data_IF_598430079743
#
_entry.id   IF_598430079743
#
_cell.length_a   1.000
_cell.length_b   1.000
_cell.length_c   1.000
_cell.angle_alpha   90.00
_cell.angle_beta   90.00
_cell.angle_gamma   90.00
#
_symmetry.space_group_name_H-M   'P 1'
#
loop_
_entity.id
_entity.type
_entity.pdbx_description
1 polymer ?
#
# COMPACT_ATOMS: atom_id res chain seq x y z
N UNK A 1 -11.14 -16.72 9.26
CA UNK A 1 -11.47 -15.98 8.64
C UNK A 1 -11.71 -16.21 7.00
N UNK A 2 -12.85 -16.58 6.34
CA UNK A 2 -12.91 -16.77 5.08
C UNK A 2 -12.80 -15.56 4.33
N UNK A 3 -12.11 -15.57 3.32
CA UNK A 3 -11.78 -14.46 2.48
C UNK A 3 -12.51 -14.65 1.47
N UNK A 4 -13.64 -13.88 0.79
CA UNK A 4 -13.62 -14.22 -1.05
C UNK A 4 -13.21 -13.35 -1.84
N UNK A 5 -12.45 -14.29 -2.68
CA UNK A 5 -12.19 -13.29 -3.84
C UNK A 5 -13.13 -12.76 -4.94
N UNK A 6 -12.52 -11.73 -5.23
CA UNK A 6 -14.04 -11.13 -6.30
C UNK A 6 -13.10 -10.30 -7.48
N UNK A 7 -14.20 -10.29 -8.36
CA UNK A 7 -13.01 -10.13 -9.61
C UNK A 7 -13.68 -7.70 -10.01
N UNK A 8 -15.06 -7.69 -8.98
CA UNK A 8 -15.15 -6.19 -8.93
C UNK A 8 -15.71 -6.03 -7.06
N UNK A 9 -15.06 -4.98 -6.64
CA UNK A 9 -15.66 -4.16 -5.93
C UNK A 9 -15.96 -2.76 -5.79
N UNK A 10 -16.33 -2.01 -4.82
CA UNK A 10 -16.25 -1.02 -4.08
C UNK A 10 -15.94 0.13 -5.30
N UNK A 11 -16.09 -0.23 -6.75
CA UNK A 11 -16.10 0.84 -7.68
C UNK A 11 -14.91 0.12 -8.67
N UNK A 12 -14.37 -0.42 -8.01
CA UNK A 12 -12.95 -1.18 -8.62
C UNK A 12 -12.65 -2.52 -9.35
N UNK A 13 -12.15 -2.99 -10.22
CA UNK A 13 -12.44 -4.31 -11.23
C UNK A 13 -11.12 -4.54 -10.95
N UNK A 14 -10.47 -6.00 -10.78
CA UNK A 14 -9.62 -6.53 -11.27
C UNK A 14 -9.15 -6.38 -13.01
N UNK A 15 -7.99 -5.97 -13.09
CA UNK A 15 -7.01 -5.04 -13.87
C UNK A 15 -7.77 -3.71 -14.49
N UNK A 16 -8.02 -3.46 -13.39
CA UNK A 16 -8.02 -1.76 -13.18
C UNK A 16 -7.02 -1.05 -13.44
N UNK A 17 -6.42 -0.01 -14.29
CA UNK A 17 -5.32 0.82 -13.88
C UNK A 17 -5.53 1.82 -13.19
N UNK A 18 -4.52 1.90 -12.18
CA UNK A 18 -5.00 3.18 -11.62
C UNK A 18 -3.71 3.87 -11.04
N UNK A 19 -4.24 5.47 -10.93
CA UNK A 19 -2.87 6.06 -10.15
C UNK A 19 -2.89 6.23 -8.75
N UNK A 20 -2.07 6.12 -7.77
CA UNK A 20 -1.90 5.89 -6.03
C UNK A 20 -0.86 7.01 -6.21
N UNK A 21 -1.46 8.63 -4.78
CA UNK A 21 -0.18 8.60 -4.58
C UNK A 21 -0.53 9.45 -3.02
N UNK A 22 0.27 10.00 -2.12
CA UNK A 22 -0.12 10.06 -0.98
C UNK A 22 0.80 11.40 -0.39
N UNK A 23 0.46 12.31 -0.17
CA UNK A 23 1.72 13.78 0.12
C UNK A 23 2.45 13.36 1.34
N UNK A 24 4.01 13.73 1.52
CA UNK A 24 4.43 13.45 2.10
C UNK A 24 3.90 14.06 3.76
N UNK A 25 4.51 12.97 4.52
CA UNK A 25 3.78 13.05 6.15
C UNK A 25 5.14 12.80 7.41
N UNK A 26 4.82 13.30 8.48
CA UNK A 26 5.95 13.49 9.02
C UNK A 26 6.04 12.37 9.83
N UNK A 27 7.01 11.60 9.82
CA UNK A 27 7.32 10.31 10.86
C UNK A 27 8.83 10.13 11.14
N UNK A 28 8.28 9.01 12.36
CA UNK A 28 10.05 9.07 12.34
C UNK A 28 10.32 7.48 12.66
N UNK A 29 11.99 7.54 12.64
CA UNK A 29 12.35 6.26 12.35
C UNK A 29 12.66 5.44 13.92
N UNK A 30 12.21 4.52 14.22
CA UNK A 30 11.87 3.95 15.21
C UNK A 30 13.37 2.84 15.74
N UNK A 31 13.55 2.22 14.60
CA UNK A 31 13.97 1.26 14.55
C UNK A 31 15.39 0.68 13.27
N UNK A 32 15.96 0.15 13.03
CA UNK A 32 16.83 -0.52 11.89
C UNK A 32 17.35 -1.87 12.34
N UNK A 33 17.62 -2.31 11.46
CA UNK A 33 18.34 -3.01 10.98
C UNK A 33 18.88 -3.54 9.57
N UNK A 34 19.91 -4.50 9.32
CA UNK A 34 20.80 -4.13 8.15
C UNK A 34 19.98 -3.84 6.84
N UNK A 35 18.94 -4.74 6.90
CA UNK A 35 17.86 -4.91 5.61
C UNK A 35 16.88 -3.85 5.92
N UNK A 36 16.71 -3.41 6.98
CA UNK A 36 15.20 -2.70 7.34
C UNK A 36 15.53 -1.32 7.89
N UNK A 37 14.33 -0.47 7.85
CA UNK A 37 14.38 1.08 8.42
C UNK A 37 12.66 0.80 8.83
N UNK A 38 12.66 0.91 10.36
CA UNK A 38 11.37 0.92 11.35
C UNK A 38 11.02 2.14 11.55
N UNK A 39 9.84 2.45 11.10
CA UNK A 39 9.13 3.97 11.37
C UNK A 39 7.73 3.64 12.10
N UNK A 40 7.54 4.75 13.33
CA UNK A 40 6.42 4.49 13.89
C UNK A 40 5.15 4.89 12.73
N UNK A 41 3.95 4.16 12.59
CA UNK A 41 3.16 4.58 11.77
C UNK A 41 2.03 4.96 12.23
N UNK A 42 1.94 6.14 11.35
CA UNK A 42 0.79 7.14 11.83
C UNK A 42 -0.32 6.98 12.14
N UNK A 43 -1.07 6.50 11.21
CA UNK A 43 -2.42 6.36 10.56
C UNK A 43 -2.77 4.76 11.09
N UNK A 44 -2.42 3.58 11.69
CA UNK A 44 -3.10 2.82 12.57
C UNK A 44 -3.12 2.78 13.93
N UNK A 45 -3.77 2.14 14.42
CA UNK A 45 -3.62 1.71 16.08
C UNK A 45 -3.49 0.70 16.24
N UNK A 46 -2.81 0.10 17.51
CA UNK A 46 -2.01 -1.10 17.75
C UNK A 46 -3.71 -1.86 18.20
N UNK A 47 -4.73 -3.13 17.55
CA UNK A 47 -5.92 -3.42 18.19
C UNK A 47 -5.49 -4.41 19.31
N UNK A 48 -5.79 -3.28 20.21
CA UNK A 48 -5.91 -4.16 22.25
C UNK A 48 -6.78 -5.84 22.40
N UNK A 49 -7.53 -6.02 21.28
CA UNK A 49 -8.63 -7.07 21.05
C UNK A 49 -7.93 -7.95 20.33
N UNK A 50 -7.38 -7.93 19.08
CA UNK A 50 -6.28 -9.21 18.02
C UNK A 50 -5.98 -10.05 18.72
N UNK A 51 -6.10 -11.13 18.01
CA UNK A 51 -5.12 -12.50 18.21
C UNK A 51 -3.61 -11.95 17.84
N UNK A 52 -3.81 -10.92 17.01
CA UNK A 52 -2.27 -10.77 16.56
C UNK A 52 -1.72 -9.49 17.35
N UNK A 53 -0.61 -9.47 17.41
CA UNK A 53 0.45 -8.34 17.98
C UNK A 53 0.85 -7.74 16.70
N UNK A 54 0.79 -6.61 16.49
CA UNK A 54 1.50 -5.44 15.87
C UNK A 54 1.66 -4.12 16.48
N UNK A 55 3.13 -3.99 16.88
CA UNK A 55 3.58 -3.29 17.80
C UNK A 55 3.76 -1.76 17.36
N UNK A 56 2.89 -1.00 16.05
CA UNK A 56 2.68 0.20 15.18
C UNK A 56 4.16 0.34 14.09
N UNK A 57 4.10 -0.23 14.23
CA UNK A 57 5.98 -0.34 13.26
C UNK A 57 5.36 -0.76 12.20
N UNK A 58 6.23 0.10 11.33
CA UNK A 58 5.89 -0.20 9.52
C UNK A 58 7.72 -0.37 8.80
N UNK A 59 7.95 -1.39 8.30
CA UNK A 59 9.28 -1.89 8.21
C UNK A 59 9.40 -1.59 6.80
N UNK A 60 10.75 -0.54 6.43
CA UNK A 60 10.88 -0.38 4.64
C UNK A 60 11.93 -1.30 4.79
N UNK A 61 12.23 -1.62 3.07
CA UNK A 61 13.85 -1.59 2.71
C UNK A 61 14.70 -0.57 3.15
N UNK A 62 16.14 -0.46 3.17
CA UNK A 62 16.91 0.11 3.11
C UNK A 62 17.64 0.48 1.55
N UNK A 63 17.59 -0.28 1.05
CA UNK A 63 18.41 -0.78 -0.22
C UNK A 63 16.98 -0.92 -1.43
N UNK A 64 17.40 0.42 -2.15
CA UNK A 64 16.56 0.21 -3.54
C UNK A 64 16.53 -0.98 -4.58
N UNK A 65 17.59 -1.72 -4.42
CA UNK A 65 17.93 -3.09 -5.07
C UNK A 65 17.67 -4.16 -4.08
N UNK A 66 17.03 -3.61 -2.93
CA UNK A 66 16.46 -4.79 -2.29
C UNK A 66 15.27 -5.53 -2.73
N UNK A 67 15.44 -6.91 -2.55
CA UNK A 67 13.75 -7.68 -3.20
C UNK A 67 12.45 -7.48 -3.03
N UNK A 68 12.19 -6.11 -1.49
CA UNK A 68 11.47 -5.83 -1.54
C UNK A 68 10.46 -4.41 -1.50
N UNK A 69 11.66 -4.07 -2.01
CA UNK A 69 11.40 -2.40 -2.99
C UNK A 69 10.09 -2.46 -3.46
N UNK A 70 9.45 -3.03 -4.30
CA UNK A 70 8.18 -3.17 -5.07
C UNK A 70 7.03 -3.84 -4.46
N UNK A 71 7.21 -4.02 -3.18
CA UNK A 71 6.46 -4.93 -2.09
C UNK A 71 5.66 -3.70 -1.67
N UNK A 72 5.88 -2.32 -1.79
CA UNK A 72 5.17 -1.31 -1.03
C UNK A 72 5.01 -0.17 -2.18
N UNK A 73 4.31 0.78 -1.67
CA UNK A 73 4.27 2.49 -2.41
C UNK A 73 4.79 3.17 -1.74
N UNK A 74 5.22 3.08 -0.59
CA UNK A 74 5.47 3.88 0.08
C UNK A 74 7.28 4.37 0.12
N UNK A 75 7.75 5.26 -0.47
CA UNK A 75 9.08 5.92 0.18
C UNK A 75 9.42 7.05 1.28
N UNK A 76 10.84 6.89 1.86
CA UNK A 76 11.06 8.03 2.75
C UNK A 76 11.80 9.00 1.90
N UNK A 77 11.44 9.87 2.78
CA UNK A 77 12.91 10.81 2.39
C UNK A 77 13.48 11.72 4.17
N UNK A 78 14.80 11.72 4.12
CA UNK A 78 15.96 11.56 3.41
C UNK A 78 15.89 9.67 3.22
N UNK A 79 17.01 9.62 2.23
CA UNK A 79 17.18 8.63 1.49
C UNK A 79 17.42 7.18 2.52
N UNK A 80 16.77 6.26 3.00
CA UNK A 80 16.55 4.94 3.87
C UNK A 80 17.66 4.43 4.47
N UNK A 81 19.11 5.09 3.28
CA UNK A 81 20.70 4.47 3.26
C UNK A 81 21.14 5.83 4.51
N UNK A 82 20.42 6.68 4.61
CA UNK A 82 21.09 7.69 5.56
C UNK A 82 20.33 7.94 6.93
N UNK A 83 19.34 7.10 6.70
CA UNK A 83 18.49 7.64 8.15
C UNK A 83 18.97 6.64 9.25
N UNK A 84 18.97 6.88 11.11
CA UNK A 84 19.19 6.22 11.62
C UNK A 84 17.92 5.91 12.86
N UNK A 85 17.78 5.30 13.80
CA UNK A 85 16.82 5.34 14.77
C UNK A 85 16.89 6.80 15.73
N UNK A 86 15.57 7.21 15.62
CA UNK A 86 15.50 8.70 16.58
C UNK A 86 15.40 9.79 14.98
N UNK A 87 15.77 9.63 14.18
CA UNK A 87 15.62 10.99 13.12
C UNK A 87 14.22 11.12 12.57
N UNK A 88 13.96 11.93 12.06
CA UNK A 88 12.70 12.57 11.72
C UNK A 88 13.04 12.48 10.12
N UNK A 89 12.05 11.85 9.45
CA UNK A 89 11.56 11.70 8.14
C UNK A 89 10.36 11.99 7.53
N UNK A 90 10.32 11.96 6.31
CA UNK A 90 8.69 12.05 5.80
C UNK A 90 8.43 10.64 4.87
N UNK A 91 7.03 10.46 5.43
CA UNK A 91 7.07 8.88 4.55
C UNK A 91 5.87 9.56 3.57
N UNK A 92 5.53 9.00 2.02
CA UNK A 92 4.61 9.29 1.07
C UNK A 92 4.52 8.63 0.18
N UNK A 93 3.51 8.54 -0.95
CA UNK A 93 3.53 7.59 -1.99
C UNK A 93 4.03 8.87 -3.64
N UNK A 94 5.14 8.66 -4.33
CA UNK A 94 5.12 9.55 -5.34
C UNK A 94 3.94 9.01 -6.21
N UNK A 95 3.35 9.83 -7.11
CA UNK A 95 2.40 9.51 -8.44
C UNK A 95 2.90 8.21 -8.82
N UNK A 96 1.95 6.90 -8.64
CA UNK A 96 2.80 5.66 -9.57
C UNK A 96 1.16 4.88 -10.01
N UNK A 97 1.50 4.29 -11.44
CA UNK A 97 0.72 3.72 -11.66
C UNK A 97 0.75 2.14 -11.59
N UNK A 98 -0.12 1.59 -11.15
CA UNK A 98 -0.22 0.22 -10.77
C UNK A 98 -1.77 -0.43 -11.79
N UNK A 99 -1.33 -1.29 -11.30
CA UNK A 99 -2.63 -2.51 -12.19
C UNK A 99 -3.40 -3.22 -10.83
N UNK A 100 -4.42 -3.34 -10.78
CA UNK A 100 -5.24 -4.48 -9.79
C UNK A 100 -5.28 -5.48 -10.12
N UNK A 101 -4.82 -6.34 -9.36
CA UNK A 101 -4.40 -8.03 -9.31
C UNK A 101 -5.38 -8.66 -9.07
N UNK A 102 -6.20 -8.13 -7.42
CA UNK A 102 -6.33 -8.98 -7.04
C UNK A 102 -7.58 -7.94 -5.87
N UNK A 103 -9.04 -8.53 -5.88
CA UNK A 103 -9.93 -7.77 -5.04
C UNK A 103 -10.68 -8.71 -3.89
N UNK A 104 -10.10 -8.40 -2.50
CA UNK A 104 -10.44 -9.82 -1.36
C UNK A 104 -11.24 -9.01 -0.49
N UNK A 105 -12.67 -9.38 0.07
CA UNK A 105 -13.80 -9.08 0.81
C UNK A 105 -13.56 -10.25 2.08
N UNK A 106 -13.16 -9.79 3.39
CA UNK A 106 -12.87 -10.08 4.40
C UNK A 106 -14.63 -9.86 5.40
N UNK A 107 -14.86 -11.17 5.86
CA UNK A 107 -16.57 -11.23 6.40
C UNK A 107 -16.32 -12.24 7.35
N UNK A 108 -15.71 -12.26 9.11
CA UNK A 108 -15.55 -10.73 9.46
C UNK A 108 -14.24 -9.88 9.08
N UNK A 109 -14.24 -8.58 9.03
CA UNK A 109 -13.50 -7.69 9.04
C UNK A 109 -11.72 -8.53 9.64
N UNK A 110 -10.49 -8.85 8.55
CA UNK A 110 -9.59 -9.54 8.99
C UNK A 110 -8.60 -8.94 10.00
N UNK A 111 -8.18 -9.78 10.98
CA UNK A 111 -7.35 -9.42 11.94
C UNK A 111 -6.26 -9.30 11.95
N UNK A 112 -5.70 -8.31 11.36
CA UNK A 112 -3.44 -7.77 11.76
C UNK A 112 -3.03 -7.29 12.97
N UNK A 113 -3.56 -7.20 13.73
CA UNK A 113 -3.39 -6.41 15.05
C UNK A 113 -3.40 -4.91 14.70
N UNK A 114 -4.10 -4.30 13.83
CA UNK A 114 -4.14 -3.20 13.75
C UNK A 114 -5.82 -2.54 13.10
N UNK A 115 -5.99 -1.50 13.95
CA UNK A 115 -7.05 -0.70 13.42
C UNK A 115 -7.21 0.17 12.04
N UNK A 116 -8.09 0.55 11.68
CA UNK A 116 -9.07 -0.51 11.16
C UNK A 116 -8.77 -1.91 10.76
N UNK A 117 -9.79 -2.71 11.52
CA UNK A 117 -9.16 -3.66 10.61
C UNK A 117 -10.16 -3.89 9.39
N UNK A 118 -9.10 -4.51 8.17
CA UNK A 118 -9.55 -4.54 6.84
C UNK A 118 -10.85 -5.07 6.50
N UNK A 119 -11.94 -4.70 6.10
CA UNK A 119 -12.73 -5.23 5.48
C UNK A 119 -12.88 -5.46 3.54
N UNK A 120 -12.10 -4.68 2.91
CA UNK A 120 -11.88 -4.77 2.10
C UNK A 120 -9.81 -4.70 1.65
N UNK A 121 -9.06 -5.41 0.44
CA UNK A 121 -7.97 -5.27 -0.22
C UNK A 121 -7.97 -4.96 -1.79
N UNK A 122 -6.80 -4.22 -1.65
CA UNK A 122 -6.90 -4.17 -3.54
C UNK A 122 -5.43 -4.89 -3.53
N UNK A 123 -5.28 -5.99 -4.34
CA UNK A 123 -3.79 -6.74 -4.36
C UNK A 123 -3.78 -5.93 -5.69
N UNK A 124 -2.37 -4.62 -6.09
CA UNK A 124 -2.01 -4.08 -7.06
C UNK A 124 -0.37 -4.13 -7.49
N UNK A 125 -0.16 -4.63 -8.12
CA UNK A 125 1.51 -4.38 -8.86
C UNK A 125 1.37 -2.98 -9.65
N UNK A 126 3.03 -2.28 -9.15
CA UNK A 126 3.58 -0.72 -9.97
C UNK A 126 3.51 -1.62 -11.57
N UNK A 127 3.44 -1.02 -12.43
CA UNK A 127 2.98 -0.88 -14.16
C UNK A 127 4.54 -1.42 -14.94
N UNK A 128 5.62 -0.79 -13.75
CA UNK A 128 6.78 -0.44 -14.42
C UNK A 128 7.33 -1.95 -13.78
N UNK A 129 6.92 -3.00 -13.09
CA UNK A 129 7.12 -3.93 -12.16
C UNK A 129 6.24 -5.01 -12.26
N UNK A 130 5.01 -5.09 -13.81
CA UNK A 130 4.35 -5.92 -13.75
C UNK A 130 4.83 -7.58 -14.17
N UNK A 131 5.88 -7.43 -14.81
CA UNK A 131 6.75 -8.66 -15.33
C UNK A 131 7.20 -9.53 -13.99
N UNK A 132 7.34 -8.92 -12.93
CA UNK A 132 8.20 -9.09 -11.70
C UNK A 132 6.90 -9.77 -10.77
N UNK A 133 7.13 -11.19 -10.59
CA UNK A 133 6.01 -12.29 -9.92
C UNK A 133 5.96 -11.54 -8.57
N UNK A 134 7.10 -11.04 -8.03
CA UNK A 134 7.45 -11.18 -6.42
C UNK A 134 7.13 -9.08 -5.85
N UNK A 135 7.05 -8.50 -7.13
CA UNK A 135 6.66 -7.21 -7.14
C UNK A 135 4.91 -7.33 -6.62
N UNK A 136 4.21 -5.88 -6.04
CA UNK A 136 2.93 -6.10 -5.20
C UNK A 136 2.70 -5.47 -4.10
N UNK A 137 1.83 -4.86 -3.86
CA UNK A 137 1.18 -4.66 -2.64
C UNK A 137 -0.08 -4.60 -2.22
N UNK A 138 -0.59 -4.84 -1.08
CA UNK A 138 -1.95 -4.79 -0.97
C UNK A 138 -2.32 -3.10 -0.38
N UNK A 139 -3.23 -2.43 -1.20
CA UNK A 139 -4.39 -1.24 -0.48
C UNK A 139 -5.29 -1.71 0.61
N UNK A 140 -5.46 -0.93 1.41
CA UNK A 140 -6.62 -1.63 2.90
C UNK A 140 -7.30 -0.26 2.19
N UNK A 141 -8.66 -0.31 2.08
CA UNK A 141 -9.86 0.03 1.29
C UNK A 141 -10.76 1.21 2.52
N UNK A 142 -10.30 0.53 3.77
CA UNK A 142 -10.90 0.87 4.59
C UNK A 142 -9.99 2.04 5.76
N UNK A 143 -8.91 2.20 5.88
CA UNK A 143 -7.75 2.17 5.90
C UNK A 143 -7.37 3.64 6.33
N UNK A 144 -6.81 4.13 7.22
CA UNK A 144 -6.87 5.67 7.72
C UNK A 144 -5.01 5.97 7.00
N UNK A 145 -4.98 5.27 5.72
CA UNK A 145 -3.71 6.01 5.64
C UNK A 145 -4.34 6.89 3.83
N UNK A 146 -3.68 7.96 4.05
CA UNK A 146 -3.82 9.13 3.13
C UNK A 146 -3.54 8.96 1.88
N UNK A 147 -3.96 7.78 1.02
CA UNK A 147 -3.47 7.24 -0.80
C UNK A 147 -4.88 8.07 -1.28
N UNK A 148 -4.69 8.89 -1.97
CA UNK A 148 -5.32 9.27 -3.32
C UNK A 148 -5.22 7.90 -4.27
N UNK A 149 -6.46 7.84 -4.23
CA UNK A 149 -6.54 6.69 -5.57
C UNK A 149 -7.77 7.17 -6.78
N UNK A 150 -6.66 6.96 -8.11
CA UNK A 150 -7.83 7.78 -9.35
C UNK A 150 -7.82 6.55 -10.14
N UNK A 151 -8.73 6.00 -10.65
CA UNK A 151 -9.25 5.09 -11.80
C UNK A 151 -8.33 6.02 -13.23
N UNK A 152 -7.62 5.72 -13.30
CA UNK A 152 -7.27 6.05 -14.45
C UNK A 152 -7.93 5.65 -16.07
N UNK A 153 -8.20 3.94 -16.33
CA UNK A 153 -9.02 3.27 -17.33
C UNK A 153 -9.45 2.17 -16.61
N UNK A 154 -10.71 1.32 -17.03
CA UNK A 154 -11.56 0.34 -16.46
C UNK A 154 -11.57 -0.66 -17.69
N UNK A 155 -11.49 -1.87 -17.27
CA UNK A 155 -11.29 -2.85 -18.45
C UNK A 155 -12.98 -2.89 -19.14
N UNK A 156 -14.16 -3.24 -18.57
CA UNK A 156 -15.53 -3.12 -18.38
C UNK A 156 -15.51 -1.64 -19.14
N UNK A 157 -14.99 -0.19 -18.91
CA UNK A 157 -15.80 0.59 -19.39
C UNK A 157 -14.73 0.86 -20.71
N UNK A 158 -14.67 0.40 -21.80
CA UNK A 158 -14.40 1.15 -22.83
C UNK A 158 -14.16 2.47 -23.31
N UNK A 159 -13.40 3.42 -22.86
CA UNK A 159 -12.99 5.03 -22.88
C UNK A 159 -13.80 5.88 -24.19
N UNK A 160 -14.13 6.73 -23.99
CA UNK A 160 -14.86 7.38 -24.59
C UNK A 160 -13.41 8.08 -25.79
N UNK A 161 -13.31 7.04 -26.71
CA UNK A 161 -12.53 7.63 -27.58
C UNK A 161 -13.05 8.86 -28.19
N UNK A 162 -12.69 9.95 -27.58
CA UNK A 162 -12.95 11.73 -27.82
C UNK A 162 -12.83 11.69 -29.71
N UNK A 163 -13.75 11.65 -29.97
CA UNK A 163 -13.39 12.23 -31.82
C UNK A 163 -12.94 13.43 -32.00
N UNK A 164 -11.92 13.53 -32.41
CA UNK A 164 -11.01 14.83 -32.76
C UNK A 164 -11.63 15.22 -34.31
N UNK A 165 -11.63 16.52 -34.14
CA UNK A 165 -12.62 16.91 -35.72
C UNK A 165 -12.14 16.68 -37.05
#
# INVERSE_FOLDING_TARGET
MDSLRLTEALGYTVGDLLMISAEAFDARVVGTTPQRLLIDWPWWEADPDSANSWDGTVGFPRDPDAHGWQNTPWRLEPDPSELQAGDPCFVGIPPTEVRVTSIERFDPPADFGFLPRPDYVLGVVPVDAIEDQEAGYVLYLNSQEPIDIKVLTNPDQPGDAQALP
#
